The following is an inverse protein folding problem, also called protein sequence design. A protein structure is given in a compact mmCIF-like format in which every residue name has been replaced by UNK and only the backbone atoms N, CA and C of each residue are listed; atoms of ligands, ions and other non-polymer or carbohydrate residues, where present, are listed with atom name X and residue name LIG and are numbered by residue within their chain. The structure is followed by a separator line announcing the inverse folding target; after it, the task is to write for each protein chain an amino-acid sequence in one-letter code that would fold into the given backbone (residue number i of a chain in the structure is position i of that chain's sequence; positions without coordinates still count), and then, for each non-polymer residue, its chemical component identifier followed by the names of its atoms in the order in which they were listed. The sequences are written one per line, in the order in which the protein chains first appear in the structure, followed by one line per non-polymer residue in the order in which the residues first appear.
data_IF_622089127504
#
_entry.id   IF_622089127504
#
_cell.length_a   1.000
_cell.length_b   1.000
_cell.length_c   1.000
_cell.angle_alpha   90.00
_cell.angle_beta   90.00
_cell.angle_gamma   90.00
#
_symmetry.space_group_name_H-M   'P 1'
#
loop_
_entity.id
_entity.type
_entity.pdbx_description
1 polymer ?
#
# COMPACT_ATOMS: atom_id res chain seq x y z
N UNK A 1 -0.39 10.01 -13.41
CA UNK A 1 -1.19 10.20 -12.03
C UNK A 1 -1.30 9.34 -11.19
N UNK A 2 -1.87 7.94 -11.83
CA UNK A 2 -2.35 6.85 -10.86
C UNK A 2 -1.56 5.71 -10.76
N UNK A 3 0.38 6.00 -10.60
CA UNK A 3 1.32 5.38 -10.90
C UNK A 3 2.44 5.53 -9.84
N UNK A 4 2.90 5.00 -9.70
CA UNK A 4 4.50 5.12 -8.98
C UNK A 4 3.97 4.15 -7.93
N UNK A 5 5.12 4.75 -6.63
CA UNK A 5 5.20 3.62 -5.55
C UNK A 5 4.53 3.63 -4.45
N UNK A 6 3.75 5.02 -4.22
CA UNK A 6 2.55 4.97 -3.20
C UNK A 6 1.03 4.60 -3.78
N UNK A 7 1.17 4.70 -5.28
CA UNK A 7 -0.26 4.25 -5.74
C UNK A 7 -0.18 4.01 -7.61
N UNK A 8 -0.07 2.03 -7.46
CA UNK A 8 0.77 1.79 -8.40
C UNK A 8 -0.30 1.38 -9.54
N UNK A 9 -1.53 1.73 -9.64
CA UNK A 9 -2.86 1.15 -10.29
C UNK A 9 -2.06 1.04 -11.86
N UNK A 10 -1.74 1.94 -11.94
CA UNK A 10 -1.04 2.02 -13.61
C UNK A 10 -0.61 0.23 -13.71
N UNK A 11 0.23 0.26 -12.86
CA UNK A 11 1.15 -0.96 -13.58
C UNK A 11 0.64 -2.17 -13.04
N UNK A 12 -0.33 -1.90 -11.98
CA UNK A 12 -0.88 -3.29 -11.61
C UNK A 12 -2.08 -3.56 -12.61
N UNK A 13 -3.07 -2.53 -13.41
CA UNK A 13 -3.70 -2.95 -14.32
C UNK A 13 -2.93 -3.81 -15.49
N UNK A 14 -1.99 -2.70 -16.16
CA UNK A 14 -0.99 -2.75 -17.15
C UNK A 14 -0.38 -4.56 -17.51
N UNK A 15 -0.14 -5.09 -15.70
CA UNK A 15 0.72 -6.41 -15.83
C UNK A 15 -1.11 -7.51 -15.24
N UNK A 16 -2.14 -7.21 -15.68
CA UNK A 16 -2.92 -8.29 -15.45
C UNK A 16 -3.67 -8.51 -17.05
N UNK A 17 -4.73 -9.30 -17.58
CA UNK A 17 -5.05 -9.44 -18.51
C UNK A 17 -5.48 -8.58 -19.16
N UNK A 18 -6.25 -8.06 -18.36
CA UNK A 18 -6.95 -5.98 -18.75
C UNK A 18 -6.10 -5.67 -19.63
N UNK A 19 -4.57 -5.39 -19.32
CA UNK A 19 -3.90 -4.50 -19.81
C UNK A 19 -3.00 -5.01 -20.69
N UNK A 20 -2.70 -6.29 -20.66
CA UNK A 20 -2.28 -7.02 -22.09
C UNK A 20 -3.08 -7.05 -22.95
N UNK A 21 -4.49 -7.40 -22.35
CA UNK A 21 -5.46 -7.62 -24.13
C UNK A 21 -5.48 -5.44 -24.76
N UNK A 22 -5.67 -5.07 -23.31
CA UNK A 22 -5.75 -3.19 -24.21
C UNK A 22 -4.13 -3.01 -24.87
N UNK A 23 -3.09 -3.45 -24.67
CA UNK A 23 -2.22 -3.16 -25.55
C UNK A 23 -2.19 -3.76 -27.13
N UNK A 24 -2.63 -4.97 -26.63
CA UNK A 24 -3.24 -6.06 -27.77
C UNK A 24 -3.84 -5.13 -28.94
N UNK A 25 -5.33 -4.90 -28.27
CA UNK A 25 -6.52 -4.57 -28.95
C UNK A 25 -6.63 -3.20 -29.17
N UNK A 26 -6.27 -1.94 -28.81
CA UNK A 26 -6.24 -0.48 -28.72
C UNK A 26 -5.79 0.10 -30.11
N UNK A 27 -4.67 -0.49 -30.77
CA UNK A 27 -4.67 -0.35 -32.14
C UNK A 27 -5.71 -0.25 -33.39
N UNK A 28 -6.52 -1.35 -32.50
CA UNK A 28 -7.54 -1.87 -33.72
C UNK A 28 -9.23 -1.59 -33.52
N UNK A 29 -9.26 -1.24 -32.26
CA UNK A 29 -10.99 -1.36 -31.50
C UNK A 29 -11.13 0.43 -31.52
N UNK A 30 -12.48 0.20 -31.25
CA UNK A 30 -13.64 1.36 -31.88
C UNK A 30 -14.20 2.19 -30.68
N UNK A 31 -13.01 3.15 -30.41
CA UNK A 31 -12.68 3.83 -28.76
C UNK A 31 -14.08 5.44 -29.27
N UNK A 32 -14.40 5.35 -30.61
CA UNK A 32 -15.31 6.19 -30.54
C UNK A 32 -16.93 5.99 -29.83
N UNK A 33 -17.29 4.57 -28.93
CA UNK A 33 -17.99 3.92 -28.31
C UNK A 33 -17.77 4.39 -26.81
N UNK A 34 -18.91 4.87 -26.66
CA UNK A 34 -19.22 5.48 -24.64
C UNK A 34 -19.26 4.18 -24.00
N UNK A 35 -18.44 4.72 -22.98
CA UNK A 35 -18.31 3.61 -22.24
C UNK A 35 -19.50 3.16 -21.20
N UNK A 36 -20.40 1.79 -21.94
CA UNK A 36 -21.47 1.43 -21.70
C UNK A 36 -21.65 -0.14 -21.94
N UNK A 37 -22.09 -0.94 -20.98
CA UNK A 37 -22.57 -2.45 -21.53
C UNK A 37 -22.24 -3.11 -22.71
N UNK A 38 -21.52 -3.79 -22.93
CA UNK A 38 -21.25 -4.29 -24.32
C UNK A 38 -20.66 -3.79 -25.37
N UNK A 39 -20.48 -2.28 -25.03
CA UNK A 39 -19.60 -1.70 -26.25
C UNK A 39 -17.86 -2.05 -26.16
N UNK A 40 -17.28 -2.55 -25.11
CA UNK A 40 -16.31 -2.95 -25.35
C UNK A 40 -16.15 -4.26 -24.53
N UNK A 41 -14.63 -4.84 -25.40
CA UNK A 41 -14.34 -6.28 -24.67
C UNK A 41 -13.47 -5.88 -23.79
N UNK A 42 -12.41 -5.36 -23.68
CA UNK A 42 -11.57 -4.99 -22.82
C UNK A 42 -11.64 -3.20 -22.16
N UNK A 43 -11.87 -3.56 -20.67
CA UNK A 43 -12.17 -2.80 -19.53
C UNK A 43 -11.20 -1.90 -19.05
N UNK A 44 -11.03 -0.76 -19.74
CA UNK A 44 -9.99 0.14 -18.76
C UNK A 44 -10.45 0.88 -17.67
N UNK A 45 -9.62 1.52 -17.10
CA UNK A 45 -9.75 2.75 -15.63
C UNK A 45 -11.04 3.32 -15.87
N UNK A 46 -11.32 4.06 -17.16
CA UNK A 46 -12.65 4.58 -17.88
C UNK A 46 -13.74 3.76 -17.49
N UNK A 47 -13.80 2.81 -18.00
CA UNK A 47 -14.89 1.97 -18.30
C UNK A 47 -15.37 1.48 -16.84
N UNK A 48 -14.03 0.89 -16.05
CA UNK A 48 -14.63 0.39 -14.52
C UNK A 48 -14.93 1.73 -13.58
N UNK A 49 -14.13 2.69 -13.61
CA UNK A 49 -14.39 3.89 -12.39
C UNK A 49 -14.95 5.33 -13.06
N UNK A 50 -15.17 5.34 -14.61
CA UNK A 50 -16.18 6.19 -15.42
C UNK A 50 -17.88 5.60 -15.72
N UNK A 51 -18.36 4.82 -14.70
CA UNK A 51 -19.00 3.98 -15.54
C UNK A 51 -20.70 4.87 -15.72
N UNK A 52 -20.95 4.26 -17.15
CA UNK A 52 -21.73 5.38 -18.08
C UNK A 52 -21.52 6.54 -18.50
N UNK A 53 -20.13 7.14 -18.05
CA UNK A 53 -20.02 8.13 -18.64
C UNK A 53 -19.90 9.20 -17.38
N UNK A 54 -19.90 8.49 -16.18
CA UNK A 54 -19.72 9.30 -14.77
C UNK A 54 -18.30 9.90 -14.37
N UNK A 55 -18.71 11.53 -13.87
CA UNK A 55 -17.82 12.28 -13.81
C UNK A 55 -16.85 12.29 -12.41
N UNK A 56 -17.83 11.59 -11.58
CA UNK A 56 -17.24 11.15 -10.09
C UNK A 56 -17.03 9.78 -9.73
N UNK A 57 -15.31 9.55 -10.23
CA UNK A 57 -14.89 8.17 -10.96
C UNK A 57 -14.82 7.49 -8.99
N UNK A 58 -14.64 8.20 -7.87
CA UNK A 58 -14.55 8.21 -6.42
C UNK A 58 -15.34 7.13 -6.08
N UNK A 59 -16.78 8.13 -6.60
CA UNK A 59 -18.58 7.26 -6.27
C UNK A 59 -18.96 5.60 -5.80
N UNK A 60 -18.04 5.06 -6.96
CA UNK A 60 -17.97 3.45 -6.86
C UNK A 60 -16.96 2.92 -6.36
N UNK A 61 -16.08 3.33 -5.68
CA UNK A 61 -15.24 2.96 -4.32
C UNK A 61 -16.29 2.31 -3.13
N UNK A 62 -15.87 1.39 -2.66
CA UNK A 62 -16.36 0.78 -1.49
C UNK A 62 -17.16 1.48 0.02
N UNK A 63 -15.18 2.41 -0.42
CA UNK A 63 -15.06 3.31 1.26
C UNK A 63 -13.37 3.89 0.72
N UNK A 64 -13.24 5.26 1.19
CA UNK A 64 -11.92 5.63 1.48
C UNK A 64 -11.25 5.06 1.98
N UNK A 65 -10.37 4.72 2.18
CA UNK A 65 -8.94 3.92 3.06
C UNK A 65 -7.46 4.34 2.87
N UNK A 66 -7.20 5.67 2.21
CA UNK A 66 -5.83 6.09 2.37
C UNK A 66 -5.45 5.41 1.67
N UNK A 67 -5.50 5.19 0.19
CA UNK A 67 -4.73 4.21 -0.50
C UNK A 67 -4.69 3.06 -0.43
N UNK A 68 -5.35 2.63 0.63
CA UNK A 68 -4.82 1.10 0.76
C UNK A 68 -4.34 1.32 2.17
N UNK A 69 -3.98 2.18 2.80
CA UNK A 69 -3.18 2.04 4.30
C UNK A 69 -3.97 1.89 5.57
N UNK A 70 -5.57 1.84 5.48
CA UNK A 70 -6.72 1.28 6.20
C UNK A 70 -7.26 0.19 5.97
N UNK A 71 -6.87 -0.71 6.74
CA UNK A 71 -7.48 -2.21 6.45
C UNK A 71 -8.93 -2.14 6.73
N UNK A 72 -9.34 -2.42 5.51
CA UNK A 72 -11.18 -2.91 5.15
C UNK A 72 -11.52 -3.65 4.50
N UNK A 73 -12.28 -5.06 5.25
CA UNK A 73 -12.63 -6.04 4.53
C UNK A 73 -13.98 -5.25 3.71
N UNK A 74 -14.07 -5.30 2.02
CA UNK A 74 -14.87 -4.66 1.03
C UNK A 74 -15.88 -5.90 1.62
N UNK A 75 -15.78 -7.13 1.44
CA UNK A 75 -16.48 -8.04 1.36
C UNK A 75 -17.18 -8.32 2.83
N UNK A 76 -16.86 -7.91 3.67
CA UNK A 76 -17.64 -7.41 4.73
C UNK A 76 -19.26 -7.87 4.72
N UNK A 77 -20.41 -7.74 5.63
CA UNK A 77 -21.52 -7.66 4.98
C UNK A 77 -22.32 -6.16 4.84
N UNK A 78 -21.87 -5.31 5.95
CA UNK A 78 -21.99 -3.89 5.71
C UNK A 78 -21.50 -3.20 4.49
N UNK A 79 -21.23 -3.74 3.65
CA UNK A 79 -20.66 -3.26 2.13
C UNK A 79 -20.95 -3.98 1.30
N UNK A 80 -22.00 -5.15 1.45
CA UNK A 80 -22.83 -5.55 0.22
C UNK A 80 -23.22 -4.60 -0.97
N UNK A 81 -23.95 -3.82 -0.51
CA UNK A 81 -24.36 -2.81 -1.83
C UNK A 81 -23.05 -2.39 -2.52
N UNK A 82 -22.04 -2.06 -2.11
CA UNK A 82 -20.97 -1.71 -2.99
C UNK A 82 -20.44 -2.77 -3.72
N UNK A 83 -19.95 -3.91 -2.94
CA UNK A 83 -19.54 -5.55 -3.59
C UNK A 83 -20.48 -6.04 -4.43
N UNK A 84 -22.21 -5.68 -4.16
CA UNK A 84 -22.77 -6.38 -5.34
C UNK A 84 -22.59 -5.32 -6.93
N UNK A 85 -22.73 -4.25 -6.42
CA UNK A 85 -22.16 -3.09 -7.52
C UNK A 85 -20.85 -3.35 -8.18
N UNK A 86 -20.49 -3.73 -7.48
CA UNK A 86 -19.18 -4.42 -8.24
C UNK A 86 -19.14 -5.70 -9.13
N UNK A 87 -19.57 -6.71 -7.74
CA UNK A 87 -20.08 -8.14 -9.32
C UNK A 87 -20.63 -7.84 -10.48
N UNK A 88 -21.84 -6.81 -10.31
CA UNK A 88 -22.66 -6.36 -11.41
C UNK A 88 -22.10 -5.64 -12.82
N UNK A 89 -20.78 -5.41 -12.74
CA UNK A 89 -20.20 -3.96 -12.78
C UNK A 89 -19.05 -5.68 -14.09
N UNK A 90 -18.49 -6.07 -13.31
CA UNK A 90 -17.69 -7.37 -13.80
C UNK A 90 -18.83 -8.01 -14.52
N UNK A 91 -19.80 -8.79 -14.46
CA UNK A 91 -20.98 -9.10 -15.16
C UNK A 91 -21.13 -8.88 -16.87
N UNK A 92 -20.81 -7.46 -16.73
CA UNK A 92 -20.52 -7.09 -18.28
C UNK A 92 -20.10 -8.04 -18.47
N UNK A 93 -18.66 -8.64 -18.37
CA UNK A 93 -18.01 -9.59 -19.49
C UNK A 93 -17.72 -11.18 -18.57
N UNK A 94 -18.35 -11.08 -17.36
CA UNK A 94 -18.26 -12.85 -16.88
C UNK A 94 -19.06 -13.08 -15.86
N UNK A 95 -18.99 -14.64 -15.42
CA UNK A 95 -20.03 -15.28 -14.61
C UNK A 95 -19.84 -13.49 -13.42
N UNK A 96 -20.87 -14.02 -12.80
CA UNK A 96 -21.12 -13.00 -11.90
C UNK A 96 -20.42 -13.81 -10.06
N UNK A 97 -20.34 -15.21 -10.45
CA UNK A 97 -19.25 -16.06 -9.42
C UNK A 97 -18.12 -15.96 -9.59
N UNK A 98 -17.38 -15.81 -10.68
CA UNK A 98 -15.91 -15.95 -10.87
C UNK A 98 -15.70 -14.26 -10.40
N UNK A 99 -16.62 -13.49 -10.52
CA UNK A 99 -16.50 -11.77 -10.14
C UNK A 99 -15.78 -11.64 -8.57
N UNK A 100 -17.40 -12.33 -8.04
CA UNK A 100 -17.08 -12.24 -6.46
C UNK A 100 -16.14 -13.27 -6.13
N UNK A 101 -15.88 -14.47 -6.58
CA UNK A 101 -14.56 -14.87 -5.91
C UNK A 101 -13.27 -14.05 -6.35
N UNK A 102 -13.06 -13.25 -7.35
CA UNK A 102 -11.86 -12.48 -7.64
C UNK A 102 -11.59 -11.71 -6.42
N UNK A 103 -13.19 -10.66 -6.35
CA UNK A 103 -13.51 -9.61 -5.22
C UNK A 103 -12.83 -10.24 -3.97
N UNK A 104 -13.18 -11.55 -3.52
CA UNK A 104 -12.64 -12.51 -2.28
C UNK A 104 -11.21 -12.52 -2.13
N UNK A 105 -10.90 -12.88 -3.29
CA UNK A 105 -9.17 -13.24 -3.34
C UNK A 105 -8.65 -11.83 -2.44
N UNK A 106 -9.24 -10.63 -3.14
CA UNK A 106 -8.89 -8.92 -3.11
C UNK A 106 -9.26 -9.49 -1.01
N UNK A 107 -10.03 -9.55 -0.38
CA UNK A 107 -10.46 -8.97 0.73
C UNK A 107 -9.24 -9.73 1.15
N UNK A 108 -9.49 -11.27 1.14
CA UNK A 108 -8.31 -11.98 1.66
C UNK A 108 -6.67 -11.87 1.97
N UNK A 109 -6.13 -11.21 0.73
CA UNK A 109 -4.79 -10.79 0.28
C UNK A 109 -4.93 -9.66 1.11
N UNK A 110 -5.80 -8.81 1.11
CA UNK A 110 -5.42 -7.51 1.90
C UNK A 110 -5.64 -7.89 3.39
N UNK A 111 -6.64 -9.02 4.07
CA UNK A 111 -6.28 -9.10 5.10
C UNK A 111 -4.90 -9.95 5.71
N UNK A 112 -4.24 -10.53 4.50
CA UNK A 112 -3.38 -11.48 5.12
C UNK A 112 -2.13 -10.25 4.87
N UNK A 113 -1.74 -9.11 3.80
CA UNK A 113 -1.08 -7.93 4.13
C UNK A 113 -0.80 -7.45 5.31
N UNK A 114 -2.05 -6.99 5.80
CA UNK A 114 -1.89 -6.12 7.46
C UNK A 114 -1.26 -7.06 8.51
N UNK A 115 -1.46 -8.27 8.32
CA UNK A 115 -0.58 -9.01 9.11
C UNK A 115 1.26 -8.83 9.31
N UNK A 116 1.06 -8.70 8.22
CA UNK A 116 2.96 -8.06 7.88
C UNK A 116 3.25 -6.78 8.83
N UNK A 117 2.37 -5.59 8.20
CA UNK A 117 2.42 -4.62 8.34
C UNK A 117 1.94 -4.48 10.35
N UNK A 118 1.36 -4.80 10.81
CA UNK A 118 1.15 -5.10 12.42
C UNK A 118 2.54 -5.93 12.91
N UNK A 119 3.40 -6.51 12.43
CA UNK A 119 4.76 -7.12 12.97
C UNK A 119 5.59 -6.08 12.79
N UNK A 120 5.68 -5.18 11.30
CA UNK A 120 6.48 -3.93 11.48
C UNK A 120 6.61 -2.92 12.43
N UNK A 121 5.35 -2.55 12.50
CA UNK A 121 4.68 -1.77 14.10
C UNK A 121 5.27 -1.78 14.45
N UNK A 122 4.86 -3.39 15.49
CA UNK A 122 5.58 -3.66 16.76
C UNK A 122 6.95 -3.35 16.93
N UNK A 123 7.69 -4.20 16.00
CA UNK A 123 9.03 -3.98 15.44
C UNK A 123 9.65 -2.34 15.84
N UNK A 124 9.29 -1.52 15.52
CA UNK A 124 9.02 -0.35 15.37
C UNK A 124 9.26 0.52 16.14
N UNK A 125 7.98 0.59 17.00
CA UNK A 125 7.41 1.10 18.02
C UNK A 125 7.77 0.55 19.24
N UNK A 126 8.63 -0.92 19.35
CA UNK A 126 9.20 -1.41 20.15
C UNK A 126 10.75 -0.35 20.48
N UNK A 127 11.24 -0.70 19.20
CA UNK A 127 12.98 0.43 19.49
C UNK A 127 12.90 1.87 19.82
N UNK A 128 11.54 2.42 19.39
CA UNK A 128 11.39 3.88 19.87
C UNK A 128 10.71 3.60 21.97
N UNK A 129 9.91 3.09 22.04
CA UNK A 129 10.05 2.94 23.66
C UNK A 129 11.12 2.24 24.27
N UNK A 130 11.83 1.55 23.64
CA UNK A 130 12.89 1.06 24.57
C UNK A 130 14.04 2.13 24.28
N UNK A 131 14.19 3.10 23.43
CA UNK A 131 15.02 4.37 23.33
C UNK A 131 16.45 3.72 22.56
N UNK A 132 16.29 2.81 21.76
CA UNK A 132 17.35 2.42 20.88
C UNK A 132 16.85 3.02 19.73
N UNK A 133 16.11 3.65 19.06
CA UNK A 133 16.27 4.34 17.77
C UNK A 133 17.45 4.96 17.33
N UNK A 134 17.96 5.36 16.28
CA UNK A 134 19.42 6.12 16.09
C UNK A 134 19.20 6.20 15.00
N UNK A 135 18.95 8.36 14.53
CA UNK A 135 18.92 8.87 15.52
C UNK A 135 17.07 9.12 16.49
N UNK A 136 16.98 9.39 17.89
CA UNK A 136 15.88 9.68 18.09
C UNK A 136 15.38 11.20 17.80
N UNK A 137 14.06 11.35 18.49
CA UNK A 137 13.40 12.48 17.67
C UNK A 137 14.16 14.21 17.51
N UNK A 138 14.70 13.75 19.11
CA UNK A 138 15.10 14.86 19.67
C UNK A 138 16.79 15.18 18.86
N UNK A 139 17.21 13.86 18.08
CA UNK A 139 19.00 14.06 17.36
C UNK A 139 18.07 13.90 15.65
N UNK A 140 16.96 14.85 15.54
CA UNK A 140 17.22 15.01 14.08
C UNK A 140 16.40 16.11 14.12
N UNK A 141 16.28 17.33 12.84
CA UNK A 141 15.74 18.16 12.89
C UNK A 141 14.11 18.21 12.97
N UNK A 142 13.26 19.05 13.52
CA UNK A 142 11.68 19.29 13.97
C UNK A 142 11.23 18.59 12.80
N UNK A 143 10.01 18.14 13.37
CA UNK A 143 9.14 18.24 12.39
C UNK A 143 8.34 18.95 11.48
N UNK A 144 7.41 18.90 10.63
CA UNK A 144 7.03 20.23 10.15
C UNK A 144 6.49 21.03 10.97
N UNK A 145 5.59 20.72 11.76
CA UNK A 145 4.92 21.14 13.13
C UNK A 145 5.71 21.71 14.22
N UNK A 146 7.20 21.90 13.88
CA UNK A 146 8.04 22.29 14.85
C UNK A 146 8.70 21.21 15.95
N UNK A 147 7.97 19.99 16.11
CA UNK A 147 7.99 19.08 17.23
C UNK A 147 9.07 17.83 17.13
N UNK A 148 9.49 17.63 18.28
CA UNK A 148 10.45 16.23 18.11
C UNK A 148 9.83 15.04 18.77
N UNK A 149 8.53 14.80 17.31
CA UNK A 149 8.46 13.71 17.90
C UNK A 149 8.57 12.49 17.09
N UNK A 150 8.45 10.91 17.77
CA UNK A 150 8.17 9.94 16.44
C UNK A 150 7.55 10.32 15.32
N UNK A 151 7.85 9.58 14.43
CA UNK A 151 6.52 9.61 13.08
C UNK A 151 5.85 9.22 12.89
N UNK A 152 6.23 7.83 13.88
CA UNK A 152 4.83 6.51 13.86
C UNK A 152 4.15 6.25 14.91
N UNK A 153 4.50 7.52 15.37
CA UNK A 153 3.19 7.23 17.01
C UNK A 153 2.12 8.62 17.06
N UNK A 154 0.91 8.37 17.43
CA UNK A 154 0.13 9.46 17.34
C UNK A 154 0.48 10.55 17.76
N UNK A 155 0.68 11.56 17.20
CA UNK A 155 0.61 13.14 16.58
C UNK A 155 2.14 13.50 16.07
N UNK A 156 2.88 12.17 15.48
CA UNK A 156 4.14 12.23 14.69
C UNK A 156 3.32 12.59 13.06
N UNK A 157 4.00 12.94 12.27
CA UNK A 157 4.13 12.60 10.88
C UNK A 157 5.24 11.78 10.13
N UNK A 158 3.95 10.89 10.08
CA UNK A 158 4.70 9.76 8.91
C UNK A 158 5.16 9.74 7.84
N UNK A 159 6.85 10.08 7.78
CA UNK A 159 7.62 10.63 6.50
C UNK A 159 8.86 9.29 6.33
N UNK A 160 9.22 9.72 4.70
CA UNK A 160 10.20 9.03 4.52
C UNK A 160 11.88 9.89 4.04
N UNK A 161 12.08 11.34 5.06
CA UNK A 161 12.90 12.14 5.23
C UNK A 161 12.73 12.91 6.26
N UNK A 162 14.44 13.24 6.46
CA UNK A 162 14.42 13.74 7.36
C UNK A 162 13.89 12.80 8.96
N UNK A 163 14.27 11.40 9.19
CA UNK A 163 14.09 10.59 10.07
C UNK A 163 14.68 9.51 10.33
N UNK A 164 14.34 8.51 11.24
CA UNK A 164 15.63 7.26 11.34
C UNK A 164 15.47 6.53 10.36
N UNK A 165 16.47 5.54 9.76
CA UNK A 165 15.92 4.65 8.85
C UNK A 165 14.88 3.56 9.12
N UNK A 166 14.70 3.26 10.51
CA UNK A 166 13.97 2.60 10.82
C UNK A 166 12.59 3.17 10.94
N UNK A 167 12.30 4.30 11.00
CA UNK A 167 11.02 4.93 10.53
C UNK A 167 10.68 4.82 9.31
N UNK A 168 11.59 5.21 8.28
CA UNK A 168 11.84 5.29 6.99
C UNK A 168 10.98 4.15 6.30
N UNK A 169 11.73 3.13 6.50
CA UNK A 169 11.34 1.83 6.67
C UNK A 169 9.62 1.24 6.73
N UNK A 170 9.26 1.77 8.02
CA UNK A 170 8.06 1.29 8.36
C UNK A 170 6.90 2.55 7.71
N UNK A 171 7.11 3.25 7.03
CA UNK A 171 6.78 4.31 5.72
C UNK A 171 6.34 3.48 5.08
N UNK A 172 7.73 2.89 4.27
CA UNK A 172 7.02 2.17 2.92
C UNK A 172 7.23 1.23 3.35
N UNK A 173 6.97 0.20 4.41
CA UNK A 173 6.05 -0.89 4.44
C UNK A 173 4.37 -0.93 4.35
N UNK A 174 4.14 0.60 4.80
CA UNK A 174 2.23 1.02 4.77
C UNK A 174 1.97 1.43 4.03
N UNK A 175 3.04 2.48 3.62
CA UNK A 175 2.52 3.31 1.88
C UNK A 175 2.68 2.42 1.04
N UNK A 176 3.80 2.20 0.43
CA UNK A 176 4.18 1.83 -0.65
C UNK A 176 4.18 0.49 -0.83
N UNK A 177 3.75 -0.19 0.23
CA UNK A 177 3.27 -1.85 -0.10
C UNK A 177 2.52 -1.96 -0.14
N UNK A 178 2.13 -2.37 1.62
CA UNK A 178 0.67 -2.71 1.95
C UNK A 178 -0.67 -2.01 1.52
N UNK A 179 -0.30 -0.56 1.11
CA UNK A 179 -1.42 0.10 0.46
C UNK A 179 -1.40 -0.55 -1.28
N UNK A 180 -0.49 -1.03 -1.58
CA UNK A 180 -0.47 -1.19 -3.19
C UNK A 180 -0.75 -3.01 -3.68
N UNK A 181 -0.32 -3.60 -2.56
CA UNK A 181 -1.15 -5.15 -2.18
C UNK A 181 -2.63 -4.91 -2.54
N UNK A 182 -3.24 -3.81 -1.83
CA UNK A 182 -4.79 -3.65 -2.32
C UNK A 182 -4.86 -3.34 -3.70
N UNK A 183 -3.79 -2.18 -4.52
CA UNK A 183 -3.89 -2.23 -5.97
C UNK A 183 -3.76 -3.33 -6.65
N UNK A 184 -2.89 -4.39 -6.55
CA UNK A 184 -2.40 -5.48 -7.25
C UNK A 184 -4.13 -6.55 -7.24
N UNK A 185 -4.36 -6.70 -6.15
CA UNK A 185 -5.25 -7.57 -6.21
C UNK A 185 -6.72 -6.95 -6.67
N UNK A 186 -6.75 -5.63 -6.87
CA UNK A 186 -8.06 -5.07 -7.14
C UNK A 186 -7.96 -4.73 -8.90
N UNK A 187 -7.08 -4.64 -9.08
CA UNK A 187 -6.32 -5.07 -10.70
C UNK A 187 -6.32 -6.22 -11.21
N UNK A 188 -6.40 -7.36 -10.29
CA UNK A 188 -5.89 -8.36 -10.88
C UNK A 188 -4.53 -8.96 -11.47
N UNK A 189 -3.16 -8.18 -10.67
CA UNK A 189 -2.33 -8.13 -11.27
C UNK A 189 -1.88 -9.59 -10.91
N UNK A 190 -1.68 -10.88 -10.69
CA UNK A 190 -1.23 -11.69 -10.48
C UNK A 190 0.32 -11.70 -9.88
N UNK A 191 1.28 -11.26 -10.96
CA UNK A 191 2.70 -11.41 -10.61
C UNK A 191 2.62 -10.11 -9.25
N UNK A 192 2.06 -8.59 -9.48
CA UNK A 192 2.40 -7.82 -8.57
C UNK A 192 1.65 -8.20 -7.16
N UNK A 193 0.29 -9.08 -7.34
CA UNK A 193 0.22 -9.55 -5.95
C UNK A 193 1.26 -9.88 -4.83
N UNK A 194 2.05 -10.82 -5.70
CA UNK A 194 2.97 -11.94 -5.18
C UNK A 194 4.57 -11.69 -5.12
N UNK A 195 5.08 -11.35 -6.18
CA UNK A 195 6.61 -11.33 -6.67
C UNK A 195 6.35 -9.78 -6.92
N UNK A 196 6.01 -8.91 -7.92
CA UNK A 196 6.74 -7.80 -8.27
C UNK A 196 6.27 -6.85 -7.42
N UNK A 197 6.08 -5.35 -8.01
CA UNK A 197 6.24 -4.01 -6.87
C UNK A 197 4.96 -3.84 -6.22
N UNK A 198 5.08 -3.76 -5.16
CA UNK A 198 4.14 -3.59 -4.09
C UNK A 198 3.72 -4.89 -3.46
N UNK A 199 3.87 -6.07 -3.56
CA UNK A 199 3.87 -7.25 -3.37
C UNK A 199 3.70 -7.99 -1.98
N UNK A 200 3.06 -9.13 -1.80
CA UNK A 200 3.31 -10.00 -0.82
C UNK A 200 4.94 -10.31 -0.12
N UNK A 201 5.79 -10.39 -1.29
CA UNK A 201 7.06 -10.67 -1.01
C UNK A 201 7.95 -9.62 -1.00
N UNK A 202 7.47 -8.44 -1.32
CA UNK A 202 8.28 -6.89 -1.30
C UNK A 202 8.00 -6.83 0.27
N UNK A 203 6.76 -6.81 0.76
CA UNK A 203 6.49 -7.10 2.28
C UNK A 203 7.16 -7.46 2.71
N UNK A 204 7.78 -8.88 2.76
CA UNK A 204 8.41 -9.95 3.13
C UNK A 204 9.87 -9.49 3.50
N UNK A 205 10.47 -9.02 2.00
CA UNK A 205 12.08 -8.68 2.11
C UNK A 205 11.80 -7.12 3.17
N UNK A 206 10.77 -6.37 2.82
CA UNK A 206 10.82 -5.27 3.94
C UNK A 206 10.38 -5.34 5.18
N UNK A 207 10.28 -6.19 5.79
CA UNK A 207 10.11 -6.84 6.89
C UNK A 207 11.30 -7.38 7.48
N UNK A 208 11.90 -8.01 6.56
CA UNK A 208 13.47 -8.68 6.73
C UNK A 208 14.44 -7.01 6.86
N UNK A 209 14.05 -6.18 6.42
CA UNK A 209 15.21 -5.11 6.40
C UNK A 209 14.75 -4.20 7.83
N UNK A 210 13.35 -4.36 8.12
CA UNK A 210 12.71 -3.43 9.48
C UNK A 210 13.22 -4.48 10.88
N UNK A 211 13.38 -6.06 10.28
CA UNK A 211 13.79 -6.45 11.81
C UNK A 211 15.45 -6.40 11.61
N UNK A 212 16.21 -6.49 10.98
CA UNK A 212 17.23 -6.22 10.45
C UNK A 212 18.36 -4.97 11.34
N UNK A 213 17.38 -4.10 10.80
CA UNK A 213 17.55 -2.75 11.57
C UNK A 213 17.76 -2.41 12.82
N UNK A 214 16.11 -2.72 13.54
CA UNK A 214 16.05 -3.23 14.82
C UNK A 214 17.17 -3.72 15.35
N UNK A 215 17.24 -5.00 15.06
CA UNK A 215 18.46 -6.23 15.34
C UNK A 215 20.07 -5.05 15.32
N UNK A 216 20.29 -4.72 14.31
CA UNK A 216 21.40 -3.62 14.18
C UNK A 216 21.25 -2.32 15.96
N UNK A 217 20.12 -1.73 16.05
CA UNK A 217 20.01 -0.64 16.76
C UNK A 217 20.38 -1.46 18.38
N UNK A 218 19.57 -2.42 18.12
CA UNK A 218 19.36 -3.10 19.48
C UNK A 218 21.39 -3.67 20.26
N UNK A 219 21.85 -4.12 18.92
CA UNK A 219 22.91 -4.83 19.60
C UNK A 219 23.97 -3.69 19.99
N UNK A 220 23.51 -2.56 19.35
CA UNK A 220 25.09 -1.01 19.63
C UNK A 220 23.89 -0.82 20.75
N UNK A 221 23.36 -0.59 21.51
CA UNK A 221 22.56 0.35 22.57
C UNK A 221 23.11 -1.00 24.05
N UNK A 222 22.93 -2.05 23.53
CA UNK A 222 23.14 -3.15 24.41
C UNK A 222 24.93 -3.55 24.80
N UNK A 223 26.03 -3.27 23.55
CA UNK A 223 27.20 -3.03 23.78
C UNK A 223 27.68 -1.40 24.51
N UNK A 224 27.22 -0.48 23.92
CA UNK A 224 27.06 0.99 24.23
C UNK A 224 27.06 0.59 25.78
N UNK A 225 26.15 0.39 26.49
CA UNK A 225 25.16 0.02 27.88
C UNK A 225 26.58 -0.75 28.86
N UNK A 226 26.74 -1.35 28.10
CA UNK A 226 27.96 -2.63 28.70
C UNK A 226 29.22 -2.11 28.99
N UNK A 227 29.32 -1.51 28.21
CA UNK A 227 31.15 -0.96 28.24
C UNK A 227 31.18 0.78 28.62
N UNK A 228 29.35 1.31 28.89
CA UNK A 228 29.24 2.13 29.49
C UNK A 228 29.70 3.57 29.04
N UNK A 229 29.56 3.36 27.35
CA UNK A 229 29.44 3.97 26.27
C UNK A 229 28.65 5.43 26.21
N UNK A 230 28.83 7.01 26.24
CA UNK A 230 27.39 7.63 26.35
C UNK A 230 27.23 7.96 24.43
N UNK A 231 26.38 7.19 23.66
CA UNK A 231 26.44 7.54 22.59
C UNK A 231 25.59 9.07 22.17
N UNK A 232 25.86 9.55 20.84
CA UNK A 232 25.39 10.87 20.94
C UNK A 232 25.02 10.27 19.61
N UNK A 233 24.06 10.73 19.00
CA UNK A 233 23.45 10.48 17.60
C UNK A 233 23.79 11.24 16.71
N UNK A 234 25.10 11.64 15.70
CA UNK A 234 25.54 12.31 14.66
C UNK A 234 24.77 13.45 14.50
N UNK A 235 25.25 14.95 14.38
CA UNK A 235 25.27 16.30 13.56
C UNK A 235 24.19 16.13 12.66
N UNK A 236 25.09 15.13 11.34
CA UNK A 236 24.00 15.47 10.10
C UNK A 236 22.78 15.25 10.68
N UNK A 237 22.23 14.06 11.40
CA UNK A 237 21.02 14.18 11.26
C UNK A 237 19.95 15.15 11.41
N UNK A 238 20.58 16.26 12.12
CA UNK A 238 19.94 17.66 12.25
C UNK A 238 20.11 18.91 11.40
N UNK A 239 21.49 19.16 11.40
CA UNK A 239 21.74 19.92 10.65
C UNK A 239 22.57 19.69 9.00
#
# INVERSE_FOLDING_TARGET
CHMGIDHDEWAMYNTSIHGASYEAESARMDWGKKLKKGNYRVPTCAYCHMQNGDHNPQRFGTIYSDMGMFQVDRGAPKHKAKRDSWIKLCQDCHSPRFAADKLKEMDAGVNLSFTKWREAAAVIVGCYLDGVVDPMPEGSAPDWYGHYTFSLLPGGDPRFYATSNLERLGLEMICYLTGNVYKAYAHMSMYNQTYGNGSAFEQDRKLVEIKTEAAKLRRFAAIEKKIGLEHKSADFWKH
#
